data_IF_011118872131
#
_entry.id   IF_011118872131
#
_cell.length_a   1.000
_cell.length_b   1.000
_cell.length_c   1.000
_cell.angle_alpha   90.00
_cell.angle_beta   90.00
_cell.angle_gamma   90.00
#
_symmetry.space_group_name_H-M   'P 1'
#
loop_
_entity.id
_entity.type
_entity.pdbx_description
1 polymer ?
#
# COMPACT_ATOMS: atom_id res chain seq x y z
N UNK A 1 3.07 -11.79 -15.35
CA UNK A 1 2.46 -12.19 -14.42
C UNK A 1 1.44 -12.17 -13.47
N UNK A 2 0.44 -12.59 -12.87
CA UNK A 2 -0.72 -11.57 -11.95
C UNK A 2 -0.08 -11.65 -10.49
N UNK A 3 -0.04 -10.37 -9.85
CA UNK A 3 0.04 -10.75 -8.44
C UNK A 3 -1.00 -11.22 -7.45
N UNK A 4 -1.90 -11.40 -8.08
CA UNK A 4 -3.51 -12.08 -7.95
C UNK A 4 -3.28 -13.68 -8.22
N UNK A 5 -3.03 -14.43 -6.88
CA UNK A 5 -2.61 -16.00 -7.51
C UNK A 5 -3.14 -16.89 -6.91
N UNK A 6 -4.10 -16.65 -5.99
CA UNK A 6 -4.98 -17.15 -4.96
C UNK A 6 -6.45 -16.51 -4.92
N UNK A 7 -7.19 -17.71 -4.91
CA UNK A 7 -8.70 -17.71 -4.66
C UNK A 7 -9.09 -16.65 -3.97
N UNK A 8 -8.31 -16.70 -2.32
CA UNK A 8 -8.98 -15.48 -1.16
C UNK A 8 -8.50 -14.23 -1.75
N UNK A 9 -7.24 -13.81 -2.61
CA UNK A 9 -6.96 -12.51 -3.29
C UNK A 9 -7.95 -12.16 -4.20
N UNK A 10 -8.37 -13.09 -5.32
CA UNK A 10 -9.33 -13.15 -6.42
C UNK A 10 -10.53 -12.76 -5.51
N UNK A 11 -11.07 -13.16 -4.57
CA UNK A 11 -12.01 -12.96 -3.71
C UNK A 11 -12.62 -11.61 -3.08
N UNK A 12 -11.18 -10.89 -2.40
CA UNK A 12 -11.16 -9.75 -1.99
C UNK A 12 -11.29 -8.56 -3.53
N UNK A 13 -10.46 -8.85 -4.15
CA UNK A 13 -10.06 -7.47 -5.26
C UNK A 13 -11.92 -7.86 -5.94
N UNK A 14 -12.51 -8.85 -6.03
CA UNK A 14 -13.89 -9.06 -6.90
C UNK A 14 -14.78 -7.89 -5.59
N UNK A 15 -14.82 -8.17 -4.81
CA UNK A 15 -15.45 -7.95 -3.49
C UNK A 15 -15.49 -6.08 -3.51
N UNK A 16 -13.67 -5.82 -3.67
CA UNK A 16 -13.39 -4.03 -3.65
C UNK A 16 -14.16 -3.77 -4.62
N UNK A 17 -14.42 -4.28 -6.54
CA UNK A 17 -14.78 -3.83 -7.13
C UNK A 17 -16.31 -4.21 -7.58
N UNK A 18 -17.36 -4.64 -6.52
CA UNK A 18 -18.52 -4.37 -6.97
C UNK A 18 -19.02 -3.04 -6.14
N UNK A 19 -20.64 -3.12 -6.52
CA UNK A 19 -21.07 -1.82 -6.82
C UNK A 19 -21.21 -1.32 -5.63
N UNK A 20 -20.37 -0.01 -5.07
CA UNK A 20 -20.50 0.70 -4.43
C UNK A 20 -18.87 1.04 -3.81
N UNK A 21 -17.98 0.93 -4.55
CA UNK A 21 -16.64 1.17 -4.33
C UNK A 21 -16.52 1.63 -2.19
N UNK A 22 -15.63 0.55 -2.29
CA UNK A 22 -15.37 0.73 -0.63
C UNK A 22 -13.81 0.62 -0.37
N UNK A 23 -12.95 1.79 -0.01
CA UNK A 23 -11.43 2.47 0.28
C UNK A 23 -11.22 1.07 1.11
N UNK A 24 -11.89 0.51 2.30
CA UNK A 24 -11.09 -0.21 3.11
C UNK A 24 -11.26 -1.80 2.74
N UNK A 25 -12.19 -2.01 1.56
CA UNK A 25 -12.37 -3.26 0.74
C UNK A 25 -11.10 -3.35 0.21
N UNK A 26 -11.02 -2.31 -0.90
CA UNK A 26 -9.51 -2.03 -1.54
C UNK A 26 -8.40 -2.09 -0.44
N UNK A 27 -8.04 -1.52 0.97
CA UNK A 27 -7.17 -1.62 1.34
C UNK A 27 -7.07 -3.03 2.06
N UNK A 28 -7.94 -3.97 2.51
CA UNK A 28 -7.98 -5.21 2.75
C UNK A 28 -7.45 -6.60 1.43
N UNK A 29 -7.60 -5.66 0.34
CA UNK A 29 -6.76 -6.34 -0.97
C UNK A 29 -5.22 -6.03 -0.31
N UNK A 30 -4.85 -5.01 -0.55
CA UNK A 30 -3.45 -4.82 -0.69
C UNK A 30 -2.65 -5.16 0.76
N UNK A 31 -3.41 -5.63 1.81
CA UNK A 31 -2.78 -5.60 3.16
C UNK A 31 -2.65 -7.61 2.88
N UNK A 32 -3.98 -7.89 2.50
CA UNK A 32 -3.31 -9.29 2.26
C UNK A 32 -2.42 -9.66 1.53
N UNK A 33 -2.05 -8.97 0.25
CA UNK A 33 -1.04 -9.37 -0.65
C UNK A 33 0.30 -8.71 -0.29
N UNK A 34 0.35 -8.14 0.31
CA UNK A 34 1.64 -7.19 1.06
C UNK A 34 1.98 -8.55 2.04
N UNK A 35 1.26 -8.87 3.28
CA UNK A 35 1.43 -9.23 4.42
C UNK A 35 1.42 -11.51 3.95
N UNK A 36 1.04 -11.42 3.07
CA UNK A 36 0.79 -13.03 2.64
C UNK A 36 1.86 -13.32 1.23
N UNK A 37 2.01 -12.40 0.52
CA UNK A 37 2.70 -12.89 -0.56
C UNK A 37 4.00 -11.82 -0.53
N UNK A 38 3.80 -10.58 -0.59
CA UNK A 38 5.17 -10.18 -1.37
C UNK A 38 5.76 -9.86 -0.07
N UNK A 39 5.85 -9.60 1.06
CA UNK A 39 6.54 -9.08 2.37
C UNK A 39 6.06 -10.47 3.91
N UNK A 40 6.23 -11.56 3.51
CA UNK A 40 5.42 -12.51 4.47
C UNK A 40 6.22 -12.89 5.52
N UNK A 41 7.55 -12.67 5.31
CA UNK A 41 8.35 -13.20 6.29
C UNK A 41 8.48 -12.19 7.97
N UNK A 42 8.55 -12.73 8.94
CA UNK A 42 8.38 -11.56 10.36
C UNK A 42 9.10 -10.43 10.72
N UNK A 43 10.33 -10.34 9.61
CA UNK A 43 10.91 -8.98 9.50
C UNK A 43 10.57 -7.89 8.79
N UNK A 44 9.57 -8.00 8.65
CA UNK A 44 8.34 -6.98 8.12
C UNK A 44 7.24 -6.90 8.70
N UNK A 45 6.51 -5.42 8.68
CA UNK A 45 5.64 -5.20 9.50
C UNK A 45 4.65 -4.60 8.18
N UNK A 46 3.39 -4.86 8.62
CA UNK A 46 2.53 -4.40 7.96
C UNK A 46 1.44 -3.14 8.77
N UNK A 47 1.52 -2.36 8.51
CA UNK A 47 0.52 -1.51 9.87
C UNK A 47 -0.45 -0.64 8.89
N UNK A 48 -1.77 -0.49 9.37
CA UNK A 48 -2.85 0.33 8.61
C UNK A 48 -2.81 1.39 9.68
N UNK A 49 -2.76 2.53 9.01
CA UNK A 49 -2.74 4.07 9.61
C UNK A 49 -4.11 4.22 9.49
N UNK A 50 -4.67 5.05 10.57
CA UNK A 50 -5.99 5.99 10.17
C UNK A 50 -5.95 6.97 9.92
N UNK A 51 -6.29 7.74 8.80
CA UNK A 51 -6.47 9.00 8.30
C UNK A 51 -5.79 10.04 9.74
N UNK A 52 -5.08 10.94 9.40
CA UNK A 52 -4.82 11.86 10.39
C UNK A 52 -5.69 12.82 10.61
N UNK A 53 -6.40 13.10 11.91
CA UNK A 53 -7.30 13.59 12.17
C UNK A 53 -6.97 15.75 11.69
N UNK A 54 -5.70 15.94 11.78
CA UNK A 54 -4.91 17.24 11.65
C UNK A 54 -5.25 17.54 9.67
N UNK A 55 -5.37 18.53 9.93
CA UNK A 55 -5.96 19.25 8.39
C UNK A 55 -3.92 19.75 8.02
N UNK A 56 -3.19 18.54 7.05
CA UNK A 56 -2.32 18.96 6.54
C UNK A 56 -1.32 17.93 6.45
N UNK A 57 -1.36 16.91 7.15
CA UNK A 57 -0.92 15.63 6.81
C UNK A 57 -1.46 14.57 5.74
N UNK A 58 -0.19 13.96 5.05
CA UNK A 58 -0.94 13.25 3.99
C UNK A 58 -1.36 11.72 4.20
N UNK A 59 -2.72 11.24 4.26
CA UNK A 59 -3.61 10.41 4.53
C UNK A 59 -2.66 8.71 4.02
N UNK A 60 -2.31 8.42 4.98
CA UNK A 60 -1.47 7.18 4.41
C UNK A 60 -2.51 5.87 4.94
N UNK A 61 -2.71 4.64 4.19
CA UNK A 61 -3.35 3.56 4.36
C UNK A 61 -2.79 2.62 5.00
N UNK A 62 -1.65 2.96 4.53
CA UNK A 62 -0.97 1.23 4.99
C UNK A 62 0.64 1.84 4.84
N UNK A 63 1.41 1.18 5.72
CA UNK A 63 2.87 1.39 6.04
C UNK A 63 3.43 -0.18 5.53
N UNK A 64 4.78 -0.24 5.10
CA UNK A 64 5.07 -1.43 4.92
C UNK A 64 6.79 -0.92 5.75
N UNK A 65 7.22 -1.95 6.96
CA UNK A 65 8.36 -1.11 7.75
C UNK A 65 8.68 -2.13 7.99
N UNK A 66 10.50 -2.34 7.91
CA UNK A 66 11.39 -3.15 8.23
C UNK A 66 12.54 -2.85 9.77
N UNK A 67 12.80 -3.45 10.70
CA UNK A 67 13.57 -3.08 11.73
C UNK A 67 14.90 -2.59 11.14
N UNK A 68 15.17 -1.45 11.16
CA UNK A 68 16.86 -1.27 10.41
C UNK A 68 17.68 -1.18 11.81
N UNK A 69 19.07 -0.31 11.92
CA UNK A 69 19.61 -0.35 12.84
C UNK A 69 19.52 0.62 13.61
N UNK A 70 19.62 -0.23 15.07
CA UNK A 70 19.50 1.03 16.21
C UNK A 70 18.27 1.13 17.06
N UNK A 71 17.36 -0.70 16.40
CA UNK A 71 16.25 -0.63 16.82
C UNK A 71 15.41 0.20 16.67
N UNK A 72 15.59 1.10 15.48
CA UNK A 72 14.68 1.80 14.96
C UNK A 72 13.72 0.91 13.37
N UNK A 73 12.58 0.95 13.00
CA UNK A 73 11.69 1.22 11.88
C UNK A 73 11.74 2.19 10.72
N UNK A 74 12.34 1.25 10.33
CA UNK A 74 12.21 2.42 8.42
C UNK A 74 11.37 1.96 7.97
N UNK A 75 10.80 3.16 7.30
CA UNK A 75 9.43 2.91 6.01
C UNK A 75 10.31 2.47 4.88
N UNK A 76 10.23 1.19 3.98
CA UNK A 76 10.37 1.15 2.77
C UNK A 76 9.25 1.67 1.89
N UNK A 77 7.73 1.56 1.87
CA UNK A 77 6.78 2.09 1.38
C UNK A 77 5.31 2.22 2.00
N UNK A 78 4.88 2.73 1.05
CA UNK A 78 3.50 2.96 1.94
C UNK A 78 2.70 2.62 0.64
N UNK A 79 1.01 2.86 1.24
CA UNK A 79 0.18 2.97 0.29
C UNK A 79 -1.31 3.80 0.72
N UNK A 80 -1.60 4.55 -0.18
CA UNK A 80 -2.68 5.38 -0.16
C UNK A 80 -3.70 4.91 -1.25
N UNK A 81 -4.86 4.88 -0.43
CA UNK A 81 -5.96 4.60 -1.67
C UNK A 81 -6.80 5.98 -1.95
N UNK A 82 -6.61 5.78 -2.80
CA UNK A 82 -7.39 7.17 -3.42
C UNK A 82 -9.09 6.64 -3.96
N UNK A 83 -9.62 7.67 -4.09
CA UNK A 83 -11.29 7.68 -4.97
C UNK A 83 -11.30 7.72 -6.24
N UNK A 84 -11.91 6.97 -6.54
CA UNK A 84 -12.34 6.11 -8.35
C UNK A 84 -12.17 7.31 -9.02
N UNK A 85 -12.42 8.35 -8.89
CA UNK A 85 -12.13 10.01 -10.08
C UNK A 85 -10.40 9.91 -10.04
N UNK A 86 -9.68 9.21 -9.75
CA UNK A 86 -8.17 9.68 -10.16
C UNK A 86 -8.27 9.64 -11.27
N UNK A 87 -7.80 11.16 -11.56
CA UNK A 87 -7.31 11.85 -12.93
C UNK A 87 -6.21 10.97 -13.49
N UNK A 88 -5.55 11.18 -14.61
CA UNK A 88 -4.71 10.39 -15.68
C UNK A 88 -2.89 10.98 -14.91
N UNK A 89 -3.13 12.15 -14.76
CA UNK A 89 -1.90 13.34 -13.82
C UNK A 89 -1.90 11.97 -12.27
N UNK A 90 -2.75 11.93 -11.62
CA UNK A 90 -2.27 11.28 -9.83
C UNK A 90 -2.46 10.23 -10.31
N UNK A 91 -2.67 9.32 -11.28
CA UNK A 91 -1.71 7.78 -12.05
C UNK A 91 -0.16 7.94 -11.73
N UNK A 92 -0.09 9.30 -12.77
CA UNK A 92 1.38 9.05 -13.33
C UNK A 92 2.14 9.89 -11.74
N UNK A 93 1.59 10.44 -11.06
CA UNK A 93 1.93 11.20 -10.30
C UNK A 93 2.52 10.00 -9.19
N UNK A 94 1.58 9.02 -8.86
CA UNK A 94 1.80 7.84 -8.01
C UNK A 94 2.94 7.13 -8.67
N UNK A 95 2.98 7.00 -9.76
CA UNK A 95 4.15 5.61 -10.62
C UNK A 95 5.31 6.91 -10.34
N UNK A 96 5.47 7.76 -10.57
CA UNK A 96 6.59 8.61 -10.47
C UNK A 96 6.99 8.13 -9.04
N UNK A 97 6.00 8.43 -7.87
CA UNK A 97 6.22 8.70 -6.67
C UNK A 97 7.14 7.24 -6.20
N UNK A 98 6.48 6.02 -6.60
CA UNK A 98 7.05 4.74 -6.34
C UNK A 98 8.14 4.54 -6.90
N UNK A 99 9.19 4.82 -8.49
CA UNK A 99 9.70 5.06 -8.70
C UNK A 99 10.96 5.79 -8.00
N UNK A 100 10.97 6.83 -7.73
CA UNK A 100 11.55 7.61 -6.84
C UNK A 100 11.76 6.99 -5.67
N UNK A 101 10.65 6.24 -4.91
CA UNK A 101 11.72 6.12 -3.76
C UNK A 101 12.02 4.58 -4.04
N UNK A 102 11.79 4.18 -5.20
CA UNK A 102 13.16 2.68 -5.39
C UNK A 102 14.34 3.44 -5.96
N UNK A 103 14.37 4.60 -6.72
CA UNK A 103 15.70 4.76 -6.86
C UNK A 103 16.02 5.44 -5.47
N UNK A 104 15.72 5.82 -4.68
CA UNK A 104 16.19 6.54 -3.19
C UNK A 104 16.68 5.18 -2.28
N UNK A 105 16.07 4.01 -2.32
CA UNK A 105 16.56 3.10 -1.58
C UNK A 105 17.41 2.34 -2.64
N UNK A 106 17.67 2.70 -3.70
CA UNK A 106 19.32 2.41 -4.20
C UNK A 106 20.02 3.11 -4.73
N UNK A 107 20.15 4.14 -3.68
CA UNK A 107 20.88 5.22 -3.77
C UNK A 107 21.37 5.50 -4.78
N UNK A 108 20.20 5.84 -5.87
CA UNK A 108 20.64 6.76 -7.28
C UNK A 108 19.66 7.57 -7.49
#
# INVERSE_FOLDING_TARGET
>A
MSLITDATLLGLCRQAQSEGFSEWASVAVWVLLYSKHVFWEKKWVIALEAPPESKGRRRVDVTIKKLAGDNKFAVLAFHEAEALDVSPQDLQDAEHQAVEACMRYLGK
#
